data_IF_173249638914
#
_entry.id   IF_173249638914
#
_cell.length_a   1.000
_cell.length_b   1.000
_cell.length_c   1.000
_cell.angle_alpha   90.00
_cell.angle_beta   90.00
_cell.angle_gamma   90.00
#
_symmetry.space_group_name_H-M   'P 1'
#
loop_
_entity.id
_entity.type
_entity.pdbx_description
1 polymer ?
#
# COMPACT_ATOMS: atom_id res chain seq x y z
N UNK A 1 21.84 -30.18 -14.36
CA UNK A 1 20.54 -30.46 -13.52
C UNK A 1 19.37 -31.45 -14.06
N UNK A 2 19.10 -31.63 -13.15
CA UNK A 2 18.47 -32.92 -13.64
C UNK A 2 16.85 -32.67 -13.68
N UNK A 3 16.10 -32.36 -14.79
CA UNK A 3 14.47 -32.03 -14.79
C UNK A 3 14.29 -34.01 -14.76
N UNK A 4 13.31 -34.22 -13.73
CA UNK A 4 12.80 -35.58 -13.09
C UNK A 4 11.75 -35.63 -14.14
N UNK A 5 11.46 -36.40 -15.10
CA UNK A 5 10.44 -35.98 -16.09
C UNK A 5 8.61 -36.64 -15.67
N UNK A 6 8.82 -36.75 -14.21
CA UNK A 6 7.50 -37.48 -14.05
C UNK A 6 7.01 -35.83 -13.16
N UNK A 7 7.58 -35.14 -12.90
CA UNK A 7 6.76 -33.67 -12.14
C UNK A 7 7.88 -32.69 -12.52
N UNK A 8 7.00 -31.84 -13.56
CA UNK A 8 7.31 -30.60 -13.90
C UNK A 8 7.17 -29.56 -12.26
N UNK A 9 8.51 -29.25 -11.86
CA UNK A 9 7.97 -28.27 -10.63
C UNK A 9 8.15 -26.70 -11.59
N UNK A 10 6.65 -26.19 -11.35
CA UNK A 10 7.26 -24.55 -11.53
C UNK A 10 7.31 -24.14 -10.17
N UNK A 11 8.63 -23.33 -10.96
CA UNK A 11 8.77 -22.01 -9.47
C UNK A 11 8.63 -20.83 -9.61
N UNK A 12 7.87 -20.29 -8.54
CA UNK A 12 7.53 -19.00 -8.52
C UNK A 12 8.26 -18.40 -7.60
N UNK A 13 9.04 -17.08 -7.78
CA UNK A 13 9.81 -16.63 -6.95
C UNK A 13 8.89 -15.26 -6.95
N UNK A 14 8.85 -14.56 -5.46
CA UNK A 14 8.41 -13.20 -5.11
C UNK A 14 9.49 -12.44 -4.26
N UNK A 15 9.83 -11.63 -4.64
CA UNK A 15 10.54 -10.36 -3.18
C UNK A 15 10.84 -9.22 -3.46
N UNK A 16 11.39 -8.82 -3.02
CA UNK A 16 12.23 -7.33 -3.27
C UNK A 16 13.17 -6.71 -4.41
N UNK A 17 13.66 -5.77 -4.54
CA UNK A 17 15.08 -5.60 -5.95
C UNK A 17 15.70 -6.70 -5.53
N UNK A 18 16.33 -7.19 -4.77
CA UNK A 18 17.22 -7.77 -4.13
C UNK A 18 17.26 -9.53 -5.02
N UNK A 19 16.15 -9.64 -4.68
CA UNK A 19 15.92 -10.45 -5.43
C UNK A 19 15.72 -10.45 -7.42
N UNK A 20 15.76 -9.39 -7.73
CA UNK A 20 16.39 -9.32 -9.06
C UNK A 20 17.31 -8.86 -9.50
N UNK A 21 18.30 -8.67 -8.42
CA UNK A 21 20.11 -8.83 -8.53
C UNK A 21 20.43 -10.32 -8.29
N UNK A 22 19.51 -10.81 -7.47
CA UNK A 22 19.96 -12.50 -7.55
C UNK A 22 19.43 -13.09 -8.62
N UNK A 23 18.87 -13.00 -9.29
CA UNK A 23 18.34 -13.82 -10.40
C UNK A 23 19.14 -13.03 -11.40
N UNK A 24 19.55 -12.17 -12.04
CA UNK A 24 20.36 -11.34 -12.80
C UNK A 24 21.90 -11.76 -12.61
N UNK A 25 22.34 -12.35 -11.31
CA UNK A 25 23.63 -13.02 -11.11
C UNK A 25 24.16 -14.62 -12.13
N UNK A 26 22.64 -14.78 -12.24
CA UNK A 26 22.88 -15.99 -13.02
C UNK A 26 21.95 -15.92 -14.74
N UNK A 27 22.62 -16.17 -15.48
CA UNK A 27 22.32 -15.94 -17.04
C UNK A 27 21.45 -16.65 -17.44
N UNK A 28 22.00 -18.18 -16.79
CA UNK A 28 20.79 -19.43 -16.90
C UNK A 28 19.46 -19.12 -16.18
N UNK A 29 19.10 -18.60 -15.38
CA UNK A 29 17.85 -18.05 -14.94
C UNK A 29 17.07 -17.07 -15.56
N UNK A 30 18.23 -16.33 -16.30
CA UNK A 30 17.69 -14.57 -16.94
C UNK A 30 16.33 -15.22 -18.01
N UNK A 31 17.17 -16.45 -18.73
CA UNK A 31 16.70 -17.12 -19.59
C UNK A 31 15.18 -18.06 -19.56
N UNK A 32 15.40 -18.10 -18.53
CA UNK A 32 14.12 -19.24 -18.48
C UNK A 32 12.76 -18.62 -17.32
N UNK A 33 13.11 -17.24 -16.44
CA UNK A 33 12.31 -16.62 -16.04
C UNK A 33 11.19 -15.48 -16.87
N UNK A 34 9.75 -15.35 -16.57
CA UNK A 34 8.94 -14.51 -16.93
C UNK A 34 8.96 -13.88 -15.88
N UNK A 35 9.67 -12.23 -15.39
CA UNK A 35 9.10 -11.29 -14.62
C UNK A 35 7.95 -11.02 -14.70
N UNK A 36 7.23 -10.88 -13.61
CA UNK A 36 6.27 -9.30 -13.51
C UNK A 36 6.97 -8.99 -12.16
N UNK A 37 6.68 -7.34 -12.55
CA UNK A 37 6.87 -6.08 -11.36
C UNK A 37 5.74 -5.48 -11.78
N UNK A 38 5.37 -5.37 -9.94
CA UNK A 38 4.40 -4.46 -9.71
C UNK A 38 5.25 -2.96 -9.64
N UNK A 39 4.80 -2.08 -10.53
CA UNK A 39 5.27 -0.77 -10.39
C UNK A 39 4.94 0.02 -8.84
N UNK A 40 5.98 1.24 -8.94
CA UNK A 40 5.00 2.21 -7.87
C UNK A 40 3.93 3.05 -8.96
N UNK A 41 2.77 3.64 -8.16
CA UNK A 41 1.73 3.99 -8.10
C UNK A 41 2.02 5.56 -8.14
N UNK A 42 1.31 5.97 -9.31
CA UNK A 42 1.30 7.37 -9.70
C UNK A 42 0.22 7.93 -10.00
N UNK A 43 -0.34 9.11 -9.19
CA UNK A 43 -1.53 9.75 -9.24
C UNK A 43 -2.62 9.85 -10.23
N UNK A 44 -1.42 10.18 -11.55
CA UNK A 44 -1.93 9.95 -12.93
C UNK A 44 -2.32 8.98 -13.96
N UNK A 45 -2.13 7.90 -13.07
CA UNK A 45 -2.49 6.63 -13.74
C UNK A 45 -3.57 5.65 -13.06
N UNK A 46 -3.03 5.76 -11.71
CA UNK A 46 -3.43 4.12 -10.67
C UNK A 46 -4.76 5.05 -9.79
N UNK A 47 -5.23 6.34 -9.87
CA UNK A 47 -6.14 6.80 -9.47
C UNK A 47 -7.63 6.48 -9.20
N UNK A 48 -7.72 5.76 -10.76
CA UNK A 48 -8.97 4.90 -10.56
C UNK A 48 -9.01 3.23 -10.07
N UNK A 49 -7.80 2.90 -10.35
CA UNK A 49 -7.33 1.51 -9.61
C UNK A 49 -7.47 1.61 -8.00
N UNK A 50 -7.00 2.77 -7.03
CA UNK A 50 -7.10 2.86 -6.10
C UNK A 50 -8.87 3.11 -5.63
N UNK A 51 -9.40 3.56 -6.44
CA UNK A 51 -11.08 4.04 -6.62
C UNK A 51 -11.46 2.62 -6.29
N UNK A 52 -10.96 1.88 -7.49
CA UNK A 52 -12.05 0.23 -7.11
C UNK A 52 -11.34 -0.61 -6.32
N UNK A 53 -10.47 -0.18 -5.90
CA UNK A 53 -10.08 -1.25 -4.88
C UNK A 53 -10.77 -0.64 -3.41
N UNK A 54 -10.98 0.73 -3.44
CA UNK A 54 -12.05 1.16 -2.02
C UNK A 54 -13.36 0.65 -2.35
N UNK A 55 -13.85 0.42 -3.57
CA UNK A 55 -15.10 0.01 -3.52
C UNK A 55 -15.16 -1.49 -3.40
N UNK A 56 -14.11 -1.98 -3.54
CA UNK A 56 -14.09 -3.65 -3.77
C UNK A 56 -14.18 -4.28 -1.96
N UNK A 57 -13.50 -3.25 -1.64
CA UNK A 57 -12.64 -4.06 0.01
C UNK A 57 -14.14 -3.33 0.51
N UNK A 58 -14.70 -2.44 0.30
CA UNK A 58 -15.65 -2.11 1.39
C UNK A 58 -16.53 -2.72 1.22
N UNK A 59 -16.91 -2.77 -0.35
CA UNK A 59 -18.52 -3.70 -0.60
C UNK A 59 -17.94 -5.46 -0.53
N UNK A 60 -16.67 -5.72 -0.47
CA UNK A 60 -16.66 -7.26 0.57
C UNK A 60 -16.65 -7.37 1.95
N UNK A 61 -16.36 -6.70 2.25
CA UNK A 61 -16.71 -6.33 4.53
C UNK A 61 -18.13 -5.98 4.73
N UNK A 62 -18.82 -5.63 3.63
CA UNK A 62 -20.38 -4.92 3.59
C UNK A 62 -20.32 -3.52 3.73
N UNK A 63 -18.99 -2.62 4.29
CA UNK A 63 -19.65 -1.47 4.34
C UNK A 63 -19.70 -0.18 3.57
N UNK A 64 -19.73 0.64 3.45
CA UNK A 64 -20.18 1.84 2.49
C UNK A 64 -18.85 2.70 2.15
N UNK A 65 -18.60 2.92 1.52
CA UNK A 65 -17.28 4.02 1.10
C UNK A 65 -18.09 5.58 0.95
N UNK A 66 -17.73 6.07 2.16
CA UNK A 66 -17.46 8.10 2.42
C UNK A 66 -17.70 8.36 0.88
N UNK A 67 -18.48 9.58 0.51
CA UNK A 67 -18.30 10.30 -0.55
C UNK A 67 -16.78 10.74 -0.52
N UNK A 68 -16.09 11.45 0.46
CA UNK A 68 -15.32 11.93 0.53
C UNK A 68 -13.78 11.36 0.68
N UNK A 69 -14.07 10.19 0.99
CA UNK A 69 -13.26 9.03 0.79
C UNK A 69 -13.00 8.52 -0.65
N UNK A 70 -13.92 8.55 -1.65
CA UNK A 70 -14.19 8.16 -2.87
C UNK A 70 -13.38 9.55 -4.03
N UNK A 71 -13.25 10.38 -3.42
CA UNK A 71 -12.54 11.41 -4.43
C UNK A 71 -11.35 11.76 -4.63
N UNK A 72 -11.14 12.05 -5.50
CA UNK A 72 -9.56 11.96 -6.32
C UNK A 72 -8.68 12.29 -5.12
N UNK A 73 -9.22 13.84 -4.41
CA UNK A 73 -8.36 14.47 -3.65
C UNK A 73 -7.77 13.55 -2.40
N UNK A 74 -8.80 12.67 -1.79
CA UNK A 74 -8.37 11.46 -1.01
C UNK A 74 -7.64 9.94 -1.45
N UNK A 75 -7.96 10.14 -2.53
CA UNK A 75 -7.43 8.73 -2.99
C UNK A 75 -6.13 9.06 -2.97
N UNK A 76 -5.08 10.50 -3.86
CA UNK A 76 -3.86 10.34 -3.75
C UNK A 76 -3.76 10.77 -2.24
N UNK A 77 -4.18 10.75 -1.18
CA UNK A 77 -3.73 10.93 0.05
C UNK A 77 -3.14 8.98 0.09
N UNK A 78 -4.38 8.29 0.08
CA UNK A 78 -3.91 6.84 0.23
C UNK A 78 -2.35 6.57 -0.58
N UNK A 79 -2.70 6.76 -1.73
CA UNK A 79 -1.40 6.82 -2.71
C UNK A 79 -0.42 7.12 -2.24
N UNK A 80 -0.06 8.53 -1.51
CA UNK A 80 1.40 8.83 -0.77
C UNK A 80 1.23 8.79 0.18
N UNK A 81 0.41 8.13 1.20
CA UNK A 81 0.23 7.87 2.67
C UNK A 81 1.37 6.33 2.46
N UNK A 82 1.15 5.15 1.24
CA UNK A 82 1.25 4.34 0.63
C UNK A 82 2.80 4.43 0.33
N UNK A 83 3.67 5.20 0.56
CA UNK A 83 4.81 5.50 -0.22
C UNK A 83 4.63 5.31 -1.97
N UNK A 84 3.50 5.28 -2.31
CA UNK A 84 3.35 4.83 -4.08
C UNK A 84 3.75 3.03 -4.18
N UNK A 85 3.44 2.44 -2.95
CA UNK A 85 3.68 1.58 -3.21
C UNK A 85 1.94 0.37 -3.01
N UNK A 86 1.91 -0.25 -4.18
CA UNK A 86 0.55 -0.81 -3.96
C UNK A 86 0.07 -1.70 -3.32
N UNK A 87 1.02 -2.62 -2.58
CA UNK A 87 1.03 -3.38 -1.59
C UNK A 87 0.53 -2.80 -0.09
N UNK A 88 1.40 -1.07 -0.28
CA UNK A 88 1.17 -0.73 1.27
C UNK A 88 -0.39 0.27 1.46
N UNK A 89 -0.89 0.48 0.12
CA UNK A 89 -2.02 1.19 -0.17
C UNK A 89 -3.11 0.21 0.28
N UNK A 90 -2.85 -1.28 -0.23
CA UNK A 90 -3.45 -2.19 0.26
C UNK A 90 -3.50 -2.21 1.74
N UNK A 91 -2.81 -2.23 2.38
CA UNK A 91 -2.52 -2.69 3.77
C UNK A 91 -3.07 -1.12 4.69
N UNK A 92 -2.99 -0.07 4.17
CA UNK A 92 -3.47 0.93 4.85
C UNK A 92 -5.33 1.44 5.10
N UNK A 93 -5.49 0.71 3.72
CA UNK A 93 -6.76 0.01 3.86
C UNK A 93 -7.35 -0.56 4.36
N UNK A 94 -7.06 -1.73 4.22
CA UNK A 94 -7.42 -2.75 5.37
C UNK A 94 -7.36 -2.82 6.48
N UNK A 95 -6.48 -1.78 7.11
CA UNK A 95 -6.17 -1.34 8.55
C UNK A 95 -7.38 0.01 8.96
N UNK A 96 -7.65 0.84 7.92
CA UNK A 96 -8.21 2.00 8.33
C UNK A 96 -9.90 1.11 7.81
N UNK A 97 -10.45 0.22 7.26
CA UNK A 97 -11.44 -0.90 7.19
C UNK A 97 -11.77 -1.47 8.28
N UNK A 98 -10.86 -2.11 9.13
CA UNK A 98 -10.51 -2.42 10.25
C UNK A 98 -11.23 -1.86 11.54
N UNK A 99 -10.60 -0.63 11.45
CA UNK A 99 -11.06 0.19 12.39
C UNK A 99 -11.95 0.76 12.77
N UNK A 100 -13.29 0.91 11.25
CA UNK A 100 -14.56 1.30 11.27
C UNK A 100 -15.53 0.21 11.39
N UNK A 101 -14.63 -1.33 11.56
CA UNK A 101 -15.73 -2.53 11.79
C UNK A 101 -15.18 -2.69 12.99
N UNK A 102 -14.42 -2.22 13.93
CA UNK A 102 -14.65 -2.64 15.00
C UNK A 102 -14.81 -1.23 16.03
N UNK A 103 -15.16 -0.41 14.98
CA UNK A 103 -16.19 0.99 15.83
C UNK A 103 -17.90 0.48 15.41
N UNK A 104 -18.08 -0.42 14.78
CA UNK A 104 -19.25 -0.70 14.87
C UNK A 104 -19.76 0.27 13.45
N UNK A 105 -18.91 0.91 12.87
CA UNK A 105 -19.25 1.72 11.81
C UNK A 105 -20.08 1.10 10.23
N UNK A 106 -20.73 1.62 9.73
CA UNK A 106 -21.83 1.20 8.57
C UNK A 106 -20.46 2.00 7.08
N UNK A 107 -19.99 2.90 7.54
CA UNK A 107 -19.46 3.75 6.87
C UNK A 107 -18.11 3.47 6.52
N UNK A 108 -16.98 3.34 5.70
CA UNK A 108 -15.86 3.76 5.83
C UNK A 108 -15.54 5.67 5.38
N UNK A 109 -15.06 5.91 6.82
CA UNK A 109 -14.74 7.21 6.54
C UNK A 109 -12.98 7.71 6.71
N UNK A 110 -12.69 9.17 6.38
CA UNK A 110 -11.75 9.67 6.45
C UNK A 110 -10.93 9.41 8.07
N UNK A 111 -11.64 9.70 9.13
CA UNK A 111 -11.47 9.51 10.22
C UNK A 111 -10.70 8.06 10.87
N UNK A 112 -10.91 6.79 9.74
CA UNK A 112 -10.62 5.92 10.09
C UNK A 112 -8.90 5.92 9.48
N UNK A 113 -8.85 6.10 8.56
CA UNK A 113 -8.12 6.11 7.87
C UNK A 113 -6.86 7.22 8.75
N UNK A 114 -7.17 8.13 8.72
CA UNK A 114 -6.06 8.81 10.48
C UNK A 114 -6.28 8.15 11.42
N UNK A 115 -6.80 7.63 12.06
CA UNK A 115 -6.52 6.40 13.43
C UNK A 115 -5.62 5.39 12.75
N UNK A 116 -5.61 4.60 11.75
CA UNK A 116 -4.95 3.58 11.15
C UNK A 116 -3.85 4.09 11.12
N UNK A 117 -3.69 5.20 10.29
CA UNK A 117 -2.28 5.83 10.30
C UNK A 117 -1.67 6.19 10.96
N UNK A 118 -1.80 6.94 12.33
CA UNK A 118 -1.52 7.05 13.46
C UNK A 118 -1.44 5.60 14.21
N UNK A 119 -1.65 4.41 14.53
CA UNK A 119 -1.73 3.77 14.86
C UNK A 119 -0.53 2.42 14.32
N UNK A 120 -0.16 2.53 12.89
CA UNK A 120 0.70 2.20 12.40
C UNK A 120 2.59 2.97 12.85
N UNK A 121 2.19 3.94 12.27
CA UNK A 121 3.23 5.22 12.11
C UNK A 121 4.08 5.91 13.76
N UNK A 122 2.85 5.94 14.68
CA UNK A 122 3.32 6.45 15.26
C UNK A 122 2.97 7.66 15.55
N UNK A 123 2.89 8.92 14.57
CA UNK A 123 2.93 10.19 14.12
C UNK A 123 2.42 10.98 14.69
N UNK A 124 2.38 12.21 15.29
CA UNK A 124 1.81 12.94 15.37
C UNK A 124 1.02 13.30 14.09
N UNK A 125 -0.16 14.22 14.76
CA UNK A 125 -1.08 14.65 13.64
C UNK A 125 -1.21 15.61 12.66
N UNK A 126 0.16 16.28 12.84
CA UNK A 126 0.72 17.47 12.55
C UNK A 126 1.44 17.18 11.17
N UNK A 127 1.81 15.61 10.99
CA UNK A 127 2.17 14.54 10.21
C UNK A 127 1.41 13.59 9.64
N UNK A 128 0.31 13.34 9.65
CA UNK A 128 -0.58 12.71 9.24
C UNK A 128 -1.16 13.50 7.92
N UNK A 129 -0.97 12.02 6.60
CA UNK A 129 -1.02 12.68 5.36
C UNK A 129 -2.73 13.21 5.10
N UNK A 130 -3.22 12.29 6.12
CA UNK A 130 -4.62 12.03 5.83
C UNK A 130 -5.61 13.38 6.47
N UNK A 131 -4.71 14.16 7.49
CA UNK A 131 -5.32 15.39 8.02
C UNK A 131 -4.37 16.96 7.59
N UNK A 132 -3.48 16.50 7.16
CA UNK A 132 -2.37 17.68 6.58
C UNK A 132 -3.02 18.39 5.11
N UNK A 133 -3.22 19.71 5.23
CA UNK A 133 -3.72 20.38 3.84
C UNK A 133 -2.65 19.68 2.74
N UNK A 134 -1.13 20.86 3.02
CA UNK A 134 -0.18 20.11 1.88
C UNK A 134 0.41 18.57 2.71
N UNK A 135 -0.31 17.69 2.16
CA UNK A 135 0.22 16.29 2.67
C UNK A 135 1.12 15.62 1.57
N UNK A 136 1.39 16.32 0.51
CA UNK A 136 2.71 15.57 -0.55
C UNK A 136 4.29 16.23 0.38
N UNK A 137 4.05 17.31 1.65
CA UNK A 137 5.63 17.51 2.00
C UNK A 137 5.70 16.78 3.52
N UNK A 138 4.58 15.59 3.38
CA UNK A 138 4.73 15.04 4.72
C UNK A 138 5.59 13.50 4.11
N UNK A 139 6.91 13.53 5.08
CA UNK A 139 8.13 12.45 4.39
C UNK A 139 7.22 10.83 4.99
N UNK A 140 6.28 10.39 4.50
CA UNK A 140 6.24 8.90 4.97
C UNK A 140 7.01 7.95 4.91
N UNK A 141 8.14 8.17 4.77
CA UNK A 141 9.38 6.99 5.26
C UNK A 141 9.90 7.00 6.18
N UNK A 142 9.42 7.86 6.95
CA UNK A 142 10.50 8.47 8.01
C UNK A 142 9.77 8.60 9.29
N UNK A 143 8.67 7.58 9.36
CA UNK A 143 7.64 7.49 10.65
C UNK A 143 8.92 6.91 11.68
N UNK A 144 8.35 7.99 12.74
CA UNK A 144 9.62 7.79 14.10
C UNK A 144 10.90 9.02 14.35
N UNK A 145 11.07 9.91 13.42
CA UNK A 145 11.77 10.50 14.44
C UNK A 145 11.52 10.82 15.69
N UNK A 146 11.90 10.27 16.81
CA UNK A 146 11.61 10.88 18.36
C UNK A 146 12.38 12.33 18.27
N UNK A 147 11.28 13.09 18.81
CA UNK A 147 11.73 15.13 19.58
C UNK A 147 13.09 13.91 20.47
N UNK A 148 14.07 14.41 19.42
CA UNK A 148 15.10 13.97 20.43
C UNK A 148 16.73 13.63 19.48
N UNK A 149 17.08 13.57 17.96
CA UNK A 149 17.94 13.14 17.26
C UNK A 149 18.38 14.53 16.71
N UNK A 150 18.19 15.52 17.11
CA UNK A 150 19.61 17.10 16.93
C UNK A 150 20.51 17.25 17.92
N UNK A 151 21.22 16.40 17.57
CA UNK A 151 22.66 16.44 18.16
C UNK A 151 23.95 16.23 17.15
#
# INVERSE_FOLDING_TARGET
>A
MMQTSGWPVGLILSGTSELKDMINSDPQLVRRIKPVEIPRLTLAQDIDAIYQLVVDCTAYVELQASPVVLEESFLGRIIHAADYEFGLAIEILIAAAEEALLAGAQQLMATHFVIAFRSRSGCLDIYNPFLVLDYLRVNVRRLLEKEGDDE
#
